data_IF_650933952251
#
_entry.id   IF_650933952251
#
_cell.length_a   1.000
_cell.length_b   1.000
_cell.length_c   1.000
_cell.angle_alpha   90.00
_cell.angle_beta   90.00
_cell.angle_gamma   90.00
#
_symmetry.space_group_name_H-M   'P 1'
#
loop_
_entity.id
_entity.type
_entity.pdbx_description
1 polymer ?
#
# COMPACT_ATOMS: atom_id res chain seq x y z
N UNK A 1 11.38 0.96 -19.07
CA UNK A 1 10.11 -0.23 -19.04
C UNK A 1 9.42 0.86 -17.68
N UNK A 2 8.52 1.50 -17.68
CA UNK A 2 8.41 2.03 -16.06
C UNK A 2 7.39 1.01 -15.41
N UNK A 3 7.12 0.65 -14.29
CA UNK A 3 6.08 -0.44 -13.80
C UNK A 3 4.84 0.71 -13.52
N UNK A 4 4.19 1.83 -14.57
CA UNK A 4 2.89 2.68 -14.67
C UNK A 4 2.36 1.88 -15.76
N UNK A 5 3.09 0.98 -16.73
CA UNK A 5 2.22 0.89 -17.51
C UNK A 5 1.87 -0.31 -17.68
N UNK A 6 1.87 -0.91 -16.60
CA UNK A 6 0.91 -2.31 -16.39
C UNK A 6 -0.66 -2.14 -15.89
N UNK A 7 -1.71 -2.69 -16.69
CA UNK A 7 -2.76 -2.77 -16.94
C UNK A 7 -3.40 -2.27 -15.40
N UNK A 8 -3.07 -3.75 -14.43
CA UNK A 8 -3.63 -3.67 -13.14
C UNK A 8 -3.15 -2.81 -12.29
N UNK A 9 -1.86 -2.21 -12.46
CA UNK A 9 -1.10 -1.29 -11.78
C UNK A 9 -1.72 0.09 -12.32
N UNK A 10 -1.94 0.51 -13.40
CA UNK A 10 -2.67 1.76 -14.01
C UNK A 10 -3.77 1.96 -13.34
N UNK A 11 -5.20 1.12 -13.54
CA UNK A 11 -6.08 1.16 -13.30
C UNK A 11 -6.19 1.56 -11.44
N UNK A 12 -5.20 0.78 -10.63
CA UNK A 12 -5.09 1.38 -8.99
C UNK A 12 -4.57 2.52 -9.08
N UNK A 13 -3.92 3.18 -9.92
CA UNK A 13 -3.05 4.49 -9.58
C UNK A 13 -3.83 5.44 -9.87
N UNK A 14 -5.05 5.33 -11.30
CA UNK A 14 -6.28 6.31 -11.68
C UNK A 14 -7.41 6.46 -10.88
N UNK A 15 -7.86 5.42 -9.88
CA UNK A 15 -8.58 5.32 -9.30
C UNK A 15 -8.26 5.58 -7.57
N UNK A 16 -6.67 5.80 -7.07
CA UNK A 16 -6.33 6.73 -6.33
C UNK A 16 -6.19 8.35 -6.60
N UNK A 17 -6.41 8.76 -5.44
CA UNK A 17 -6.36 10.42 -5.37
C UNK A 17 -5.48 10.72 -5.68
N UNK A 18 -4.75 12.07 -6.75
CA UNK A 18 -4.37 12.67 -7.02
C UNK A 18 -2.96 12.91 -6.06
N UNK A 19 -2.61 11.97 -5.25
CA UNK A 19 -1.36 12.05 -4.11
C UNK A 19 -0.64 11.12 -4.80
N UNK A 20 0.45 11.08 -4.67
CA UNK A 20 1.32 10.10 -5.20
C UNK A 20 1.77 9.11 -3.83
N UNK A 21 1.41 9.61 -2.69
CA UNK A 21 1.70 8.85 -1.53
C UNK A 21 0.80 7.63 -1.28
N UNK A 22 -0.22 8.21 -1.36
CA UNK A 22 -1.65 6.94 -0.94
C UNK A 22 -1.44 5.99 -2.42
N UNK A 23 -0.59 6.51 -3.76
CA UNK A 23 0.04 5.18 -4.57
C UNK A 23 0.75 4.46 -4.19
N UNK A 24 1.49 4.81 -3.72
CA UNK A 24 2.79 4.46 -3.36
C UNK A 24 2.34 3.18 -1.82
N UNK A 25 2.27 4.03 -1.15
CA UNK A 25 1.07 3.03 0.28
C UNK A 25 0.49 1.45 -0.93
N UNK A 26 -0.42 2.21 -1.64
CA UNK A 26 -1.36 0.90 -2.11
C UNK A 26 -1.26 0.05 -2.51
N UNK A 27 0.52 0.00 -3.47
CA UNK A 27 1.40 -1.04 -4.06
C UNK A 27 2.03 -1.21 -2.98
N UNK A 28 2.12 -0.97 -1.84
CA UNK A 28 3.00 -1.97 -0.71
C UNK A 28 1.92 -2.57 -0.31
N UNK A 29 1.32 -2.45 -0.20
CA UNK A 29 0.12 -3.70 0.35
C UNK A 29 0.28 -5.06 -0.63
N UNK A 30 0.31 -5.17 -1.80
CA UNK A 30 0.38 -6.76 -2.73
C UNK A 30 1.94 -7.05 -2.02
N UNK A 31 3.06 -6.39 -2.03
CA UNK A 31 4.44 -6.32 -1.31
C UNK A 31 4.20 -7.12 -0.29
N UNK A 32 3.53 -6.04 0.88
CA UNK A 32 3.95 -6.92 1.82
C UNK A 32 3.42 -8.18 2.08
N UNK A 33 1.96 -8.03 1.80
CA UNK A 33 1.08 -9.65 1.35
C UNK A 33 2.04 -10.87 0.99
N UNK A 34 2.83 -10.24 -0.21
CA UNK A 34 3.72 -11.27 -0.54
C UNK A 34 4.79 -11.78 0.44
N UNK A 35 5.50 -10.67 1.32
CA UNK A 35 6.33 -11.20 2.21
C UNK A 35 6.04 -12.18 3.00
N UNK A 36 4.37 -11.93 3.27
CA UNK A 36 4.36 -12.54 4.71
C UNK A 36 3.99 -13.99 4.04
N UNK A 37 3.57 -13.63 2.58
CA UNK A 37 3.17 -15.55 1.93
C UNK A 37 4.69 -16.22 2.20
N UNK A 38 6.18 -15.61 1.61
CA UNK A 38 7.23 -16.20 1.57
C UNK A 38 7.69 -16.22 2.92
N UNK A 39 7.64 -15.59 3.86
CA UNK A 39 8.20 -15.34 5.17
C UNK A 39 7.58 -16.54 6.14
N UNK A 40 6.26 -16.87 5.83
CA UNK A 40 5.31 -16.99 6.40
C UNK A 40 4.81 -16.49 8.13
N UNK A 41 3.84 -17.14 8.68
CA UNK A 41 3.10 -15.92 9.35
C UNK A 41 4.14 -16.44 11.00
N UNK A 42 5.44 -15.15 11.05
CA UNK A 42 5.68 -14.76 12.22
C UNK A 42 5.53 -13.83 12.64
N UNK A 43 6.02 -13.51 13.89
CA UNK A 43 5.87 -12.18 14.44
C UNK A 43 6.64 -10.55 14.13
N UNK A 44 7.65 -11.21 13.02
CA UNK A 44 7.95 -9.87 12.25
C UNK A 44 7.10 -9.37 11.59
N UNK A 45 6.52 -10.71 10.92
CA UNK A 45 5.78 -9.91 9.63
C UNK A 45 4.51 -9.60 9.89
N UNK A 46 3.93 -9.79 11.39
CA UNK A 46 2.65 -9.35 12.20
C UNK A 46 3.05 -7.96 12.16
N UNK A 47 4.18 -7.88 12.82
CA UNK A 47 4.27 -6.37 13.22
C UNK A 47 4.59 -5.71 11.91
N UNK A 48 5.19 -6.09 11.05
CA UNK A 48 5.30 -5.66 9.52
C UNK A 48 3.76 -5.26 9.31
N UNK A 49 3.31 -6.11 8.77
CA UNK A 49 1.94 -5.41 8.44
C UNK A 49 0.88 -4.93 9.66
N UNK A 50 1.04 -4.77 10.64
CA UNK A 50 0.09 -3.76 11.56
C UNK A 50 1.25 -2.33 11.54
N UNK A 51 2.37 -2.63 11.32
CA UNK A 51 2.88 -0.87 10.60
C UNK A 51 2.52 -0.25 9.65
N UNK A 52 2.10 -1.37 8.48
CA UNK A 52 1.53 -1.04 7.30
C UNK A 52 0.51 -0.62 7.44
N UNK A 53 -0.48 -1.39 8.08
CA UNK A 53 -1.60 -1.12 7.91
C UNK A 53 -2.02 0.38 8.79
N UNK A 54 -1.50 0.35 10.08
CA UNK A 54 -1.88 1.45 10.85
C UNK A 54 -1.27 2.83 9.84
N UNK A 55 -0.07 3.02 9.10
CA UNK A 55 0.26 3.98 8.70
C UNK A 55 -0.56 4.34 7.57
N UNK A 56 -1.04 3.34 6.66
CA UNK A 56 -2.36 3.23 5.76
C UNK A 56 -3.13 3.93 5.92
N UNK A 57 -4.19 3.29 7.43
CA UNK A 57 -5.42 4.37 7.45
C UNK A 57 -5.19 5.82 8.23
N UNK A 58 -3.97 6.23 9.27
CA UNK A 58 -3.78 6.94 9.31
C UNK A 58 -3.27 8.24 8.56
N UNK A 59 -2.71 8.10 7.70
CA UNK A 59 -2.83 8.42 6.00
C UNK A 59 -3.77 8.63 5.75
N UNK A 60 -4.51 7.74 5.10
CA UNK A 60 -5.51 8.03 4.54
C UNK A 60 -6.85 8.88 5.51
N UNK A 61 -6.81 8.56 6.83
CA UNK A 61 -7.63 9.58 7.35
C UNK A 61 -7.25 11.05 7.41
N UNK A 62 -5.81 11.33 7.75
CA UNK A 62 -5.34 12.81 7.56
C UNK A 62 -5.24 13.15 6.30
N UNK A 63 -5.42 12.94 5.17
CA UNK A 63 -5.98 12.79 4.02
C UNK A 63 -7.53 13.10 3.70
N UNK A 64 -8.01 12.68 4.56
CA UNK A 64 -9.85 12.91 4.01
C UNK A 64 -10.32 14.28 4.75
N UNK A 65 -9.35 14.30 6.02
CA UNK A 65 -9.90 15.68 6.70
C UNK A 65 -9.13 16.61 6.31
N UNK A 66 -8.06 16.79 5.16
CA UNK A 66 -7.60 17.98 4.46
C UNK A 66 -8.37 17.95 3.14
N UNK A 67 -8.99 17.25 2.65
CA UNK A 67 -10.51 17.31 1.82
C UNK A 67 -11.06 18.37 1.77
#
# INVERSE_FOLDING_TARGET
>A
MKLRDLPVVSYVFEAGADNRVFDSLLLLGPLVIGLVVILGRSLVTEVLAVVYITVFVTYTLYQWTQR
#
